data_IF_700221986804
#
_entry.id   IF_700221986804
#
_cell.length_a   1.000
_cell.length_b   1.000
_cell.length_c   1.000
_cell.angle_alpha   90.00
_cell.angle_beta   90.00
_cell.angle_gamma   90.00
#
_symmetry.space_group_name_H-M   'P 1'
#
loop_
_entity.id
_entity.type
_entity.pdbx_description
1 polymer ?
#
# COMPACT_ATOMS: atom_id res chain seq x y z
N UNK A 1 4.27 -66.11 11.41
CA UNK A 1 3.86 -64.29 11.94
C UNK A 1 4.54 -63.60 11.53
N UNK A 2 3.59 -62.57 11.09
CA UNK A 2 3.83 -61.44 10.14
C UNK A 2 3.82 -60.07 10.92
N UNK A 3 4.76 -59.33 11.26
CA UNK A 3 4.70 -57.91 12.36
C UNK A 3 4.45 -56.97 11.22
N UNK A 4 3.42 -56.59 11.50
CA UNK A 4 2.77 -55.25 10.86
C UNK A 4 3.64 -53.77 11.63
N UNK A 5 4.56 -53.05 11.32
CA UNK A 5 5.02 -51.91 11.40
C UNK A 5 4.24 -50.84 11.02
N UNK A 6 3.57 -50.84 12.20
CA UNK A 6 2.82 -48.97 12.08
C UNK A 6 3.71 -47.51 11.96
N UNK A 7 3.92 -47.54 10.90
CA UNK A 7 4.67 -46.23 10.63
C UNK A 7 3.71 -44.67 10.92
N UNK A 8 3.88 -44.07 12.09
CA UNK A 8 3.52 -43.14 12.95
C UNK A 8 4.75 -41.91 12.08
N UNK A 9 3.28 -41.90 10.66
CA UNK A 9 3.71 -40.32 10.02
C UNK A 9 3.75 -39.10 11.12
N UNK A 10 5.01 -38.64 11.71
CA UNK A 10 4.60 -37.32 12.26
C UNK A 10 4.22 -36.17 11.38
N UNK A 11 3.09 -35.56 11.04
CA UNK A 11 2.75 -34.37 10.38
C UNK A 11 3.56 -33.45 10.91
N UNK A 12 4.33 -33.02 10.18
CA UNK A 12 4.90 -31.77 10.51
C UNK A 12 3.33 -30.50 10.54
N UNK A 13 2.90 -29.83 11.62
CA UNK A 13 2.53 -29.10 11.60
C UNK A 13 2.81 -27.50 11.22
N UNK A 14 2.34 -27.19 9.64
CA UNK A 14 2.97 -26.20 8.76
C UNK A 14 2.88 -24.92 10.06
N UNK A 15 4.39 -24.67 10.55
CA UNK A 15 4.18 -23.61 10.87
C UNK A 15 3.58 -22.03 11.14
N UNK A 16 2.54 -21.93 11.70
CA UNK A 16 1.69 -20.56 11.49
C UNK A 16 2.31 -19.32 11.10
N UNK A 17 2.12 -18.77 9.54
CA UNK A 17 2.71 -17.72 8.88
C UNK A 17 2.77 -16.59 10.46
N UNK A 18 3.64 -15.67 10.78
CA UNK A 18 3.68 -14.62 11.43
C UNK A 18 4.16 -13.41 10.64
N UNK A 19 3.74 -12.14 10.83
CA UNK A 19 4.37 -10.92 10.42
C UNK A 19 4.44 -9.76 11.36
N UNK A 20 5.68 -9.44 11.50
CA UNK A 20 5.97 -8.04 12.00
C UNK A 20 5.39 -6.96 11.42
N UNK A 21 4.82 -6.00 11.62
CA UNK A 21 4.09 -4.89 10.18
C UNK A 21 3.74 -3.63 10.82
N UNK A 22 4.28 -2.24 10.09
CA UNK A 22 3.45 -1.28 10.46
C UNK A 22 2.13 -1.33 9.58
N UNK A 23 1.29 -0.21 10.54
CA UNK A 23 -0.23 -0.28 9.62
C UNK A 23 -0.16 1.40 9.85
N UNK A 24 -0.60 2.16 8.46
CA UNK A 24 -1.20 3.35 8.70
C UNK A 24 -2.68 3.16 7.78
N UNK A 25 -3.39 4.48 8.59
CA UNK A 25 -4.75 4.42 8.81
C UNK A 25 -5.11 5.51 9.55
N UNK A 26 -6.74 4.72 10.01
CA UNK A 26 -7.66 5.32 11.09
C UNK A 26 -6.54 5.37 12.45
N UNK A 27 -5.88 3.82 12.81
CA UNK A 27 -4.99 4.21 13.45
C UNK A 27 -3.55 3.57 12.97
N UNK A 28 -2.67 3.95 13.39
CA UNK A 28 -1.02 3.98 13.09
C UNK A 28 -0.21 3.52 14.15
N UNK A 29 0.50 2.02 14.12
CA UNK A 29 1.19 1.09 14.99
C UNK A 29 2.21 0.15 14.21
N UNK A 30 2.93 -0.04 14.79
CA UNK A 30 3.75 -1.32 14.79
C UNK A 30 3.24 -2.52 15.38
N UNK A 31 3.04 -3.56 14.85
CA UNK A 31 2.37 -4.96 15.41
C UNK A 31 3.69 -5.86 15.25
N UNK A 32 3.66 -6.26 16.48
CA UNK A 32 5.26 -7.14 16.64
C UNK A 32 4.23 -8.92 16.02
N UNK A 33 4.97 -9.81 15.70
CA UNK A 33 4.77 -11.09 15.49
C UNK A 33 4.22 -11.74 16.59
N UNK A 34 3.92 -11.17 17.59
CA UNK A 34 3.11 -11.93 18.91
C UNK A 34 2.24 -11.11 18.88
N UNK A 35 1.38 -10.42 17.55
CA UNK A 35 0.18 -9.97 17.53
C UNK A 35 -0.32 -8.48 18.86
N UNK A 36 0.91 -8.20 19.60
CA UNK A 36 0.69 -6.79 20.22
C UNK A 36 1.87 -5.64 19.74
N UNK A 37 1.44 -4.48 20.02
CA UNK A 37 1.62 -3.30 19.55
C UNK A 37 2.57 -2.93 20.22
N UNK A 38 3.79 -3.23 19.57
CA UNK A 38 4.92 -2.59 19.91
C UNK A 38 5.34 -0.90 19.83
N UNK A 39 4.57 -0.23 19.01
CA UNK A 39 4.83 1.28 18.98
C UNK A 39 3.02 1.97 18.31
N UNK A 40 3.14 2.92 19.14
CA UNK A 40 2.18 3.72 18.60
C UNK A 40 1.75 5.37 18.15
N UNK A 41 1.64 5.56 16.90
CA UNK A 41 1.63 6.98 16.45
C UNK A 41 0.14 7.55 17.05
N UNK A 42 -0.17 8.75 17.91
CA UNK A 42 -1.21 9.51 18.03
C UNK A 42 -2.18 9.96 17.17
N UNK A 43 -1.50 9.76 15.48
CA UNK A 43 -2.44 10.54 14.26
C UNK A 43 -2.44 9.45 13.50
N UNK A 44 -3.64 9.81 12.95
CA UNK A 44 -4.24 9.32 11.59
C UNK A 44 -3.15 9.29 10.28
N UNK A 45 -3.18 8.46 9.89
CA UNK A 45 -1.86 8.84 8.73
C UNK A 45 -2.75 8.14 7.09
N UNK A 46 -1.66 8.52 6.40
CA UNK A 46 -2.41 7.62 4.72
C UNK A 46 -1.20 6.60 4.35
N UNK A 47 -0.48 6.75 4.51
CA UNK A 47 1.05 5.98 4.03
C UNK A 47 2.10 6.19 5.06
N UNK A 48 2.89 5.53 5.28
CA UNK A 48 4.09 5.48 5.91
C UNK A 48 5.32 4.53 5.67
N UNK A 49 6.55 4.55 6.13
CA UNK A 49 7.20 3.31 6.19
C UNK A 49 8.25 3.40 7.60
N UNK A 50 8.65 1.77 8.05
CA UNK A 50 9.86 1.69 8.59
C UNK A 50 11.33 1.72 8.05
N UNK A 51 12.47 2.53 7.95
CA UNK A 51 13.31 2.33 7.29
C UNK A 51 14.37 1.55 7.88
N UNK A 52 15.31 1.04 7.02
CA UNK A 52 16.34 0.29 7.64
C UNK A 52 17.03 0.40 9.39
N UNK A 53 17.20 1.72 9.63
CA UNK A 53 17.94 2.79 10.22
C UNK A 53 16.86 2.25 11.89
N UNK A 54 15.24 2.18 11.72
CA UNK A 54 14.71 2.02 12.53
C UNK A 54 13.69 3.37 12.68
N UNK A 55 14.26 4.52 11.65
CA UNK A 55 13.45 5.94 11.34
C UNK A 55 11.99 5.46 10.73
N UNK A 56 10.82 5.73 10.96
CA UNK A 56 9.39 5.64 10.45
C UNK A 56 9.38 7.43 9.75
N UNK A 57 8.98 7.34 8.79
CA UNK A 57 8.45 8.38 7.68
C UNK A 57 6.70 8.02 7.57
N UNK A 58 5.92 9.14 7.98
CA UNK A 58 4.66 9.30 7.47
C UNK A 58 3.95 10.41 7.02
N UNK A 59 2.88 9.97 6.34
CA UNK A 59 2.24 10.74 5.83
C UNK A 59 0.94 11.00 6.18
N UNK A 60 0.68 12.54 7.27
CA UNK A 60 -0.38 12.10 8.10
C UNK A 60 -1.53 13.12 7.54
N UNK A 61 -2.35 12.43 8.00
CA UNK A 61 -4.21 13.22 7.37
C UNK A 61 -4.44 14.30 7.68
N UNK A 62 -4.74 15.15 7.67
CA UNK A 62 -5.29 16.78 7.99
C UNK A 62 -5.44 16.97 8.98
N UNK A 63 -5.23 18.27 10.13
CA UNK A 63 -6.16 18.50 11.10
C UNK A 63 -5.71 19.82 11.36
N UNK A 64 -5.92 20.35 12.57
CA UNK A 64 -5.76 21.83 13.09
C UNK A 64 -4.61 22.22 12.75
N UNK A 65 -3.10 21.56 13.10
CA UNK A 65 -1.67 21.87 13.10
C UNK A 65 -0.94 22.07 11.59
N UNK A 66 -1.86 20.81 10.72
CA UNK A 66 -1.64 21.18 9.55
C UNK A 66 -2.65 20.30 8.71
N UNK A 67 -3.61 21.61 7.59
CA UNK A 67 -5.23 21.51 7.37
C UNK A 67 -4.93 21.17 5.72
N UNK A 68 -3.48 21.15 5.24
CA UNK A 68 -3.12 20.11 4.15
C UNK A 68 -2.95 18.98 4.44
N UNK A 69 -2.96 18.01 5.52
CA UNK A 69 -1.58 17.20 6.17
C UNK A 69 -0.76 17.64 6.14
N UNK A 70 0.22 16.80 6.14
CA UNK A 70 1.71 17.33 6.56
C UNK A 70 2.71 15.63 6.24
N UNK A 71 4.17 15.42 5.77
CA UNK A 71 5.37 14.34 6.43
C UNK A 71 6.02 14.48 6.94
N UNK A 72 5.77 13.67 8.16
CA UNK A 72 6.30 13.67 9.28
C UNK A 72 7.93 12.61 9.03
N UNK A 73 9.26 12.72 9.73
CA UNK A 73 10.03 11.82 10.04
C UNK A 73 10.27 11.90 11.58
N UNK A 74 10.05 10.46 12.20
CA UNK A 74 10.12 10.45 13.75
C UNK A 74 11.61 9.19 13.83
N UNK A 75 12.65 9.79 14.70
CA UNK A 75 13.94 9.54 14.52
C UNK A 75 13.84 8.07 15.67
N UNK A 76 14.82 6.82 15.90
CA UNK A 76 14.70 5.53 16.78
C UNK A 76 14.45 6.01 18.46
N UNK A 77 14.88 7.09 18.53
CA UNK A 77 14.83 8.04 20.11
C UNK A 77 13.32 8.90 19.78
N UNK A 78 12.68 8.95 19.03
CA UNK A 78 11.28 9.16 18.79
C UNK A 78 11.04 10.97 18.91
N UNK A 79 12.30 11.46 18.64
CA UNK A 79 11.87 12.72 17.86
C UNK A 79 11.36 12.92 17.05
N UNK A 80 10.07 13.73 16.40
CA UNK A 80 9.46 13.86 15.62
C UNK A 80 9.91 15.27 14.55
N UNK A 81 10.54 15.00 13.22
CA UNK A 81 11.16 16.47 12.88
C UNK A 81 10.37 16.09 11.09
N UNK A 82 9.35 17.64 11.21
CA UNK A 82 8.97 17.74 9.39
C UNK A 82 9.50 18.01 8.90
N UNK A 83 8.98 17.04 7.60
CA UNK A 83 9.82 17.05 6.68
C UNK A 83 8.99 18.25 6.10
N UNK A 84 7.53 18.23 5.48
CA UNK A 84 6.48 18.88 4.26
C UNK A 84 5.18 18.67 5.32
N UNK A 85 5.12 20.65 5.27
CA UNK A 85 3.50 20.91 5.51
C UNK A 85 2.94 20.75 4.56
N UNK A 86 1.96 20.29 4.01
CA UNK A 86 1.07 20.51 3.06
C UNK A 86 0.45 21.72 2.41
N UNK A 87 0.08 21.92 1.49
CA UNK A 87 -0.17 23.50 1.00
C UNK A 87 -1.11 23.18 0.21
N UNK A 88 -1.64 22.46 -0.04
CA UNK A 88 -2.78 22.09 -0.64
C UNK A 88 -3.86 21.25 0.28
N UNK A 89 -4.69 20.68 -0.49
CA UNK A 89 -6.15 20.51 0.39
C UNK A 89 -5.58 19.05 0.86
N UNK A 90 -4.57 17.63 0.69
CA UNK A 90 -4.65 16.80 0.85
C UNK A 90 -2.86 16.41 0.65
N UNK A 91 -2.21 16.16 1.74
CA UNK A 91 -1.33 14.50 1.20
C UNK A 91 -1.43 13.87 1.47
N UNK A 92 -1.14 12.85 0.37
CA UNK A 92 -1.75 11.58 -0.02
C UNK A 92 -0.84 10.55 -0.30
N UNK A 93 0.50 10.55 -0.21
CA UNK A 93 1.58 9.49 -0.40
C UNK A 93 2.91 10.21 0.00
N UNK A 94 3.65 9.03 0.70
CA UNK A 94 5.18 9.65 0.99
C UNK A 94 5.76 8.29 0.91
N UNK A 95 6.74 8.45 -0.44
CA UNK A 95 7.48 7.41 -0.34
C UNK A 95 9.28 7.40 -0.04
N UNK A 96 9.64 6.86 1.00
CA UNK A 96 11.74 7.17 0.90
C UNK A 96 11.88 6.33 -0.27
N UNK A 97 13.18 6.76 -1.16
CA UNK A 97 13.58 6.46 -1.86
C UNK A 97 15.06 5.89 -1.63
N UNK A 98 15.42 4.64 -2.23
CA UNK A 98 16.72 4.61 -1.91
C UNK A 98 18.34 5.84 -1.81
N UNK A 99 17.66 6.95 -2.75
CA UNK A 99 18.46 8.33 -2.70
C UNK A 99 18.54 8.96 -1.25
N UNK A 100 17.75 9.16 -0.63
CA UNK A 100 17.38 9.13 1.40
C UNK A 100 16.33 10.59 0.55
N UNK A 101 16.01 10.22 -0.44
CA UNK A 101 14.64 11.47 -0.62
C UNK A 101 13.47 11.27 -0.37
N UNK A 102 12.31 11.80 -0.33
CA UNK A 102 11.07 11.42 -0.36
C UNK A 102 9.97 11.69 -1.41
N UNK A 103 9.33 10.83 -1.82
CA UNK A 103 8.25 11.41 -2.98
C UNK A 103 7.11 11.62 -2.60
N UNK A 104 6.07 12.73 -2.76
CA UNK A 104 4.88 12.65 -2.13
C UNK A 104 4.56 13.49 -3.04
N UNK A 105 2.71 13.12 -2.98
CA UNK A 105 1.65 13.96 -4.03
C UNK A 105 0.66 14.80 -2.58
N UNK A 106 0.64 16.10 -3.49
CA UNK A 106 -0.37 16.65 -2.41
C UNK A 106 -1.48 16.80 -3.69
N UNK A 107 -3.30 16.50 -3.17
CA UNK A 107 -4.31 17.11 -3.81
C UNK A 107 -4.49 18.15 -3.49
N UNK A 108 -5.24 18.13 -4.65
CA UNK A 108 -6.00 20.07 -4.32
C UNK A 108 -6.26 20.67 -5.65
N UNK A 109 -6.16 22.01 -5.64
CA UNK A 109 -6.76 22.90 -7.25
C UNK A 109 -5.64 22.74 -7.78
N UNK A 110 -4.59 22.61 -7.45
CA UNK A 110 -3.02 22.09 -8.35
C UNK A 110 -2.69 20.68 -7.54
N UNK A 111 -3.60 19.74 -8.07
CA UNK A 111 -2.69 18.07 -7.84
C UNK A 111 -1.12 18.42 -8.34
N UNK A 112 -0.08 17.76 -7.64
CA UNK A 112 1.24 17.69 -8.03
C UNK A 112 1.83 16.56 -7.39
N UNK A 113 2.75 16.24 -8.33
CA UNK A 113 4.15 15.26 -7.25
C UNK A 113 5.12 15.86 -6.93
N UNK A 114 5.80 15.80 -5.99
CA UNK A 114 6.97 16.71 -5.35
C UNK A 114 8.19 15.24 -5.01
N UNK A 115 9.60 15.61 -5.08
CA UNK A 115 10.82 14.99 -4.73
C UNK A 115 11.42 15.92 -3.49
N UNK A 116 11.56 15.87 -2.53
CA UNK A 116 11.83 16.14 -1.54
C UNK A 116 13.11 15.55 -1.09
N UNK A 117 14.40 16.44 -0.57
CA UNK A 117 15.09 16.03 -0.10
C UNK A 117 15.06 15.25 1.52
N UNK A 118 15.79 14.76 1.96
CA UNK A 118 15.67 14.72 3.58
C UNK A 118 15.47 15.46 4.72
N UNK A 119 15.85 17.17 3.79
CA UNK A 119 15.39 18.18 5.04
C UNK A 119 14.30 18.57 4.32
N UNK A 120 13.46 18.21 3.66
CA UNK A 120 12.26 18.67 2.73
C UNK A 120 12.17 20.00 1.44
N UNK A 121 14.11 19.97 1.12
CA UNK A 121 13.76 21.03 0.05
C UNK A 121 13.44 20.46 -1.41
N UNK A 122 12.67 20.89 -1.81
CA UNK A 122 12.22 20.44 -2.89
C UNK A 122 13.01 20.40 -4.22
N UNK A 123 13.44 18.70 -4.79
CA UNK A 123 14.41 18.57 -5.42
C UNK A 123 13.22 17.90 -7.09
N UNK A 124 12.19 17.77 -7.14
CA UNK A 124 11.42 17.93 -8.29
C UNK A 124 10.41 18.46 -8.25
N UNK A 125 9.27 18.52 -8.90
CA UNK A 125 8.13 19.19 -8.78
C UNK A 125 7.08 19.50 -10.62
N UNK A 126 6.36 18.16 -10.32
CA UNK A 126 5.31 18.52 -11.57
C UNK A 126 3.73 18.35 -11.16
N UNK A 127 2.93 18.76 -12.30
CA UNK A 127 1.36 18.79 -12.04
C UNK A 127 1.51 17.52 -12.22
N UNK A 128 0.13 16.90 -11.93
CA UNK A 128 -0.55 15.69 -12.38
C UNK A 128 -1.52 15.67 -13.05
N UNK A 129 -1.86 14.85 -13.93
CA UNK A 129 -3.08 15.57 -15.05
C UNK A 129 -4.48 14.82 -14.28
N UNK A 130 -4.70 15.10 -13.17
CA UNK A 130 -5.75 14.40 -12.66
C UNK A 130 -7.01 15.38 -13.11
N UNK A 131 -8.38 14.75 -13.86
CA UNK A 131 -9.12 15.71 -14.58
C UNK A 131 -10.22 15.97 -13.49
N UNK A 132 -10.67 15.13 -12.10
CA UNK A 132 -11.23 15.28 -11.26
C UNK A 132 -11.13 16.83 -10.02
N UNK A 133 -12.80 17.37 -10.22
CA UNK A 133 -12.24 18.36 -9.31
C UNK A 133 -12.63 18.06 -7.86
N UNK A 134 -13.03 16.93 -7.37
CA UNK A 134 -12.83 15.88 -5.99
C UNK A 134 -11.33 15.77 -5.52
N UNK A 135 -10.93 16.54 -4.61
CA UNK A 135 -9.56 16.61 -4.44
C UNK A 135 -9.16 15.16 -3.64
N UNK A 136 -9.93 14.71 -2.51
CA UNK A 136 -10.26 13.57 -2.40
C UNK A 136 -9.98 12.31 -2.93
N UNK A 137 -9.99 12.52 -4.54
CA UNK A 137 -10.29 11.77 -5.61
C UNK A 137 -9.37 11.97 -6.63
N UNK A 138 -8.36 12.17 -6.21
CA UNK A 138 -7.55 13.02 -7.53
C UNK A 138 -6.25 11.40 -7.46
N UNK A 139 -5.65 11.59 -6.53
CA UNK A 139 -4.37 10.22 -6.41
C UNK A 139 -4.57 9.63 -4.86
N UNK A 140 -4.08 8.49 -5.24
CA UNK A 140 -3.16 8.15 -3.62
C UNK A 140 -1.62 7.36 -3.95
N UNK A 141 -1.43 6.85 -3.62
CA UNK A 141 0.07 6.14 -3.23
C UNK A 141 1.12 5.99 -4.64
N UNK A 142 1.06 7.24 -4.70
CA UNK A 142 2.56 6.91 -5.95
C UNK A 142 3.72 7.00 -5.52
N UNK A 143 4.11 6.16 -6.48
CA UNK A 143 5.61 5.36 -6.03
C UNK A 143 6.51 5.56 -7.62
N UNK A 144 7.78 6.17 -7.15
CA UNK A 144 9.22 6.39 -8.02
C UNK A 144 9.77 4.91 -8.27
N UNK A 145 10.23 4.54 -9.50
CA UNK A 145 10.56 3.37 -9.92
C UNK A 145 12.16 3.56 -9.78
N UNK A 146 12.89 2.00 -10.22
CA UNK A 146 14.31 2.84 -10.01
C UNK A 146 15.04 2.84 -11.48
N UNK A 147 13.72 3.03 -12.40
CA UNK A 147 14.44 4.38 -13.41
C UNK A 147 14.21 5.61 -13.61
N UNK A 148 13.91 6.00 -12.36
CA UNK A 148 13.73 7.67 -11.73
C UNK A 148 12.27 8.13 -12.49
N UNK A 149 11.52 7.45 -12.78
CA UNK A 149 10.39 7.40 -13.50
C UNK A 149 9.38 7.50 -12.50
N UNK A 150 8.23 7.62 -12.32
CA UNK A 150 6.93 7.48 -11.34
C UNK A 150 5.99 6.70 -11.55
N UNK A 151 5.03 6.17 -10.82
CA UNK A 151 3.25 5.39 -11.25
C UNK A 151 2.58 6.05 -9.89
N UNK A 152 1.51 6.91 -11.02
CA UNK A 152 0.74 7.92 -9.99
C UNK A 152 -0.82 7.35 -10.30
N UNK A 153 -1.15 6.43 -9.05
CA UNK A 153 -2.64 6.23 -9.50
C UNK A 153 -3.50 7.26 -9.46
N UNK A 154 -4.68 7.76 -10.09
CA UNK A 154 -5.80 8.59 -10.59
C UNK A 154 -7.32 7.91 -10.33
N UNK A 155 -8.06 7.96 -8.97
CA UNK A 155 -8.74 7.54 -8.75
C UNK A 155 -9.71 7.42 -9.60
N UNK A 156 -10.51 8.99 -9.91
CA UNK A 156 -11.45 9.06 -10.77
C UNK A 156 -11.19 9.17 -12.23
N UNK A 157 -9.87 9.43 -13.11
CA UNK A 157 -9.12 8.98 -13.91
C UNK A 157 -9.40 7.35 -14.41
N UNK A 158 -9.66 6.71 -13.66
CA UNK A 158 -9.48 5.20 -13.44
C UNK A 158 -8.59 4.43 -14.44
N UNK A 159 -7.70 5.21 -13.98
CA UNK A 159 -5.95 4.99 -14.39
C UNK A 159 -4.99 4.97 -13.91
N UNK A 160 -3.72 4.07 -13.68
CA UNK A 160 -2.55 4.13 -13.21
C UNK A 160 -1.63 5.24 -14.31
N UNK A 161 -1.39 6.51 -13.91
CA UNK A 161 -0.26 7.06 -15.16
C UNK A 161 0.97 7.00 -14.85
N UNK A 162 1.81 6.63 -15.96
CA UNK A 162 3.78 6.78 -15.50
C UNK A 162 4.26 7.86 -15.95
N UNK A 163 5.02 8.49 -15.19
CA UNK A 163 5.23 10.38 -15.78
C UNK A 163 6.70 9.82 -15.41
N UNK A 164 7.44 10.61 -16.28
CA UNK A 164 8.97 10.92 -16.42
C UNK A 164 9.05 11.57 -15.11
N UNK A 165 10.86 11.86 -15.61
CA UNK A 165 11.12 13.06 -13.89
C UNK A 165 10.84 14.72 -14.35
N UNK A 166 10.30 14.98 -14.87
CA UNK A 166 9.53 16.23 -15.78
C UNK A 166 8.21 16.25 -15.82
N UNK A 167 7.29 15.38 -15.52
CA UNK A 167 6.04 15.05 -15.78
C UNK A 167 5.55 14.82 -17.05
N UNK A 168 6.33 14.72 -17.83
CA UNK A 168 5.91 13.84 -18.71
C UNK A 168 4.97 12.54 -19.02
N UNK A 169 4.02 12.72 -19.81
CA UNK A 169 3.51 11.17 -19.44
C UNK A 169 3.65 10.18 -20.70
N UNK A 170 4.94 9.43 -20.06
CA UNK A 170 5.10 7.76 -21.10
C UNK A 170 3.70 7.13 -21.05
N UNK A 171 2.56 6.74 -20.38
CA UNK A 171 1.74 5.84 -20.63
C UNK A 171 0.55 5.53 -19.27
N UNK A 172 0.04 4.73 -19.65
CA UNK A 172 -1.29 4.76 -17.94
C UNK A 172 -1.85 3.36 -18.75
N UNK A 173 -1.92 2.65 -17.48
CA UNK A 173 -2.83 1.75 -17.19
C UNK A 173 -4.26 1.84 -16.91
N UNK A 174 -5.02 1.26 -17.52
CA UNK A 174 -6.52 1.94 -17.75
C UNK A 174 -6.78 0.47 -16.51
N UNK A 175 -7.45 0.84 -15.53
CA UNK A 175 -7.84 -0.06 -14.48
C UNK A 175 -9.39 -0.37 -14.88
N UNK A 176 -9.92 -0.05 -15.67
CA UNK A 176 -11.39 -0.16 -16.02
C UNK A 176 -11.71 -1.45 -16.94
N UNK A 177 -12.84 -2.40 -16.23
CA UNK A 177 -13.10 -3.57 -17.07
C UNK A 177 -14.06 -3.36 -18.32
N UNK A 178 -13.37 -3.59 -19.33
CA UNK A 178 -14.55 -3.26 -20.38
C UNK A 178 -15.53 -4.20 -20.95
N UNK A 179 -16.85 -3.48 -21.32
CA UNK A 179 -18.00 -4.46 -21.32
C UNK A 179 -18.66 -4.18 -19.80
N UNK A 180 -18.24 -3.57 -18.92
CA UNK A 180 -18.60 -3.77 -17.29
C UNK A 180 -18.78 -2.47 -16.87
N UNK A 181 -20.00 -1.57 -16.56
CA UNK A 181 -20.55 -0.40 -16.51
C UNK A 181 -20.45 -0.04 -14.90
N UNK A 182 -20.23 -0.86 -14.15
CA UNK A 182 -20.04 -0.79 -12.77
C UNK A 182 -18.36 -1.00 -12.77
N UNK A 183 -17.89 -1.74 -13.00
CA UNK A 183 -16.45 -1.61 -12.94
C UNK A 183 -15.90 -0.43 -13.76
N UNK A 184 -16.46 0.64 -14.08
CA UNK A 184 -15.95 1.71 -15.09
C UNK A 184 -16.02 2.93 -14.13
N UNK A 185 -17.39 2.89 -13.33
CA UNK A 185 -17.26 3.85 -12.19
C UNK A 185 -16.64 3.54 -10.87
N UNK A 186 -16.32 1.85 -10.21
CA UNK A 186 -15.49 2.22 -9.24
C UNK A 186 -14.00 1.37 -8.92
N UNK A 187 -13.42 1.17 -10.41
CA UNK A 187 -12.52 0.48 -10.71
C UNK A 187 -11.00 1.87 -10.35
N UNK A 188 -11.39 2.50 -9.09
CA UNK A 188 -10.58 3.20 -8.60
C UNK A 188 -8.83 2.74 -8.04
N UNK A 189 -8.23 2.95 -8.89
CA UNK A 189 -6.82 2.96 -8.48
C UNK A 189 -5.89 3.49 -7.05
N UNK A 190 -5.90 2.48 -6.49
CA UNK A 190 -5.41 2.99 -5.05
C UNK A 190 -3.75 2.79 -4.79
N UNK A 191 -3.39 2.43 -5.13
CA UNK A 191 -1.70 1.74 -5.18
C UNK A 191 -1.65 0.87 -6.29
N UNK A 192 -0.59 0.80 -6.77
CA UNK A 192 0.07 0.32 -8.13
C UNK A 192 1.77 0.25 -7.94
N UNK A 193 2.00 -0.98 -7.95
CA UNK A 193 3.45 -1.72 -7.73
C UNK A 193 3.99 -2.35 -8.70
N UNK A 194 5.33 -1.37 -9.39
CA UNK A 194 5.83 -2.43 -10.23
C UNK A 194 6.88 -3.61 -9.62
N UNK A 195 7.04 -4.75 -10.08
CA UNK A 195 7.62 -6.09 -9.61
C UNK A 195 8.14 -6.67 -10.78
N UNK A 196 8.90 -8.11 -10.00
CA UNK A 196 9.36 -8.89 -11.21
C UNK A 196 9.44 -8.33 -12.34
N UNK A 197 9.10 -8.94 -13.81
CA UNK A 197 9.80 -8.66 -15.17
C UNK A 197 8.94 -7.82 -15.77
N UNK A 198 8.91 -6.65 -15.08
CA UNK A 198 7.81 -5.58 -15.75
C UNK A 198 6.39 -4.95 -14.98
N UNK A 199 5.66 -6.18 -14.32
CA UNK A 199 4.62 -6.25 -14.18
C UNK A 199 4.13 -5.38 -13.10
N UNK A 200 2.96 -4.99 -13.16
CA UNK A 200 2.46 -3.73 -12.84
C UNK A 200 0.90 -4.17 -11.58
N UNK A 201 1.49 -4.46 -10.23
CA UNK A 201 0.13 -5.18 -9.68
C UNK A 201 -0.43 -3.77 -8.90
N UNK A 202 -2.09 -3.82 -9.03
CA UNK A 202 -2.56 -2.60 -8.79
C UNK A 202 -4.14 -2.86 -8.19
N UNK A 203 -4.12 -2.08 -6.61
CA UNK A 203 -5.15 -2.66 -6.33
C UNK A 203 -6.51 -1.41 -6.52
N UNK A 204 -7.55 -1.83 -6.90
CA UNK A 204 -8.41 -1.67 -7.45
C UNK A 204 -10.09 -1.31 -6.23
N UNK A 205 -10.03 -0.69 -5.44
CA UNK A 205 -10.42 -0.48 -4.78
C UNK A 205 -12.46 0.21 -4.90
N UNK A 206 -12.75 -0.09 -3.97
CA UNK A 206 -14.68 -0.48 -4.37
C UNK A 206 -15.44 -1.27 -5.93
N UNK A 207 -14.15 -1.54 -6.61
CA UNK A 207 -14.40 -2.90 -7.80
C UNK A 207 -13.79 -3.99 -7.05
N UNK A 208 -13.45 -4.19 -5.66
CA UNK A 208 -13.31 -5.34 -4.95
C UNK A 208 -12.40 -6.01 -5.61
N UNK A 209 -11.28 -5.90 -6.10
CA UNK A 209 -10.19 -6.66 -7.02
C UNK A 209 -8.72 -5.96 -7.08
N UNK A 210 -8.19 -6.86 -6.81
CA UNK A 210 -6.52 -6.14 -7.06
C UNK A 210 -6.28 -7.53 -8.80
N UNK A 211 -5.69 -6.33 -9.34
CA UNK A 211 -5.25 -6.62 -10.63
C UNK A 211 -3.65 -6.40 -11.27
N UNK A 212 -3.33 -7.64 -11.89
CA UNK A 212 -1.68 -7.45 -12.03
C UNK A 212 -1.44 -7.71 -13.94
N UNK A 213 -0.89 -6.64 -14.09
CA UNK A 213 -0.59 -5.99 -15.46
C UNK A 213 1.14 -6.66 -16.05
N UNK A 214 0.96 -6.75 -17.28
CA UNK A 214 2.12 -7.56 -17.87
C UNK A 214 2.71 -5.77 -18.59
N UNK A 215 4.07 -6.00 -18.75
CA UNK A 215 4.49 -4.69 -19.32
C UNK A 215 3.93 -4.11 -20.54
N UNK A 216 2.93 -5.02 -21.39
CA UNK A 216 2.22 -4.30 -22.25
C UNK A 216 0.73 -3.88 -21.53
N UNK A 217 0.37 -4.10 -20.58
CA UNK A 217 -0.90 -3.13 -19.80
C UNK A 217 -1.90 -4.60 -20.17
N UNK A 218 -1.50 -5.54 -20.29
CA UNK A 218 -2.64 -6.75 -20.30
C UNK A 218 -2.67 -7.46 -18.77
N UNK A 219 -4.31 -7.60 -18.61
CA UNK A 219 -4.01 -8.22 -17.24
C UNK A 219 -3.74 -9.48 -17.82
N UNK A 220 -2.82 -10.25 -16.65
CA UNK A 220 -2.50 -11.70 -17.01
C UNK A 220 -2.60 -12.23 -15.19
N UNK A 221 -3.36 -11.47 -14.00
CA UNK A 221 -3.80 -12.17 -13.10
C UNK A 221 -4.85 -11.05 -11.97
N UNK A 222 -5.78 -11.73 -11.73
CA UNK A 222 -6.64 -10.88 -11.11
C UNK A 222 -7.79 -11.66 -9.71
N UNK A 223 -7.13 -11.52 -8.50
CA UNK A 223 -7.97 -11.52 -7.33
C UNK A 223 -9.22 -10.97 -7.42
N UNK A 224 -10.38 -11.76 -7.10
CA UNK A 224 -11.77 -10.76 -6.78
C UNK A 224 -12.32 -11.58 -4.89
N UNK A 225 -13.81 -11.09 -4.63
CA UNK A 225 -14.21 -12.15 -3.88
C UNK A 225 -14.65 -13.36 -4.16
N UNK A 226 -14.80 -14.09 -5.21
CA UNK A 226 -15.30 -15.20 -5.78
C UNK A 226 -13.43 -15.85 -5.21
N UNK A 227 -13.02 -15.74 -5.30
CA UNK A 227 -11.55 -16.21 -4.96
C UNK A 227 -11.15 -16.56 -3.71
N UNK A 228 -11.87 -15.91 -2.57
CA UNK A 228 -11.79 -16.12 -1.24
C UNK A 228 -12.69 -16.82 -0.33
N UNK A 229 -12.76 -17.01 0.54
CA UNK A 229 -13.91 -17.90 1.61
C UNK A 229 -14.99 -16.93 2.13
N UNK A 230 -14.79 -15.50 1.86
CA UNK A 230 -15.76 -14.50 1.90
C UNK A 230 -15.44 -12.76 1.07
N UNK A 231 -16.81 -12.15 1.79
CA UNK A 231 -16.49 -10.63 0.81
C UNK A 231 -15.83 -9.98 1.75
N UNK A 232 -14.08 -10.56 1.52
CA UNK A 232 -13.07 -10.20 2.20
C UNK A 232 -12.36 -8.55 1.53
N UNK A 233 -12.30 -8.41 -0.01
CA UNK A 233 -12.39 -7.25 -0.56
C UNK A 233 -12.63 -6.02 0.00
N UNK A 234 -12.72 -5.43 1.03
CA UNK A 234 -13.82 -3.99 0.90
C UNK A 234 -12.99 -3.11 1.04
N UNK A 235 -12.67 -2.39 -0.19
CA UNK A 235 -11.95 -1.29 -0.66
C UNK A 235 -10.71 -1.75 -0.55
N UNK A 236 -10.18 -2.47 -1.22
CA UNK A 236 -8.53 -3.04 -1.27
C UNK A 236 -7.97 -1.89 -1.34
N UNK A 237 -6.54 -1.31 -0.97
CA UNK A 237 -5.93 0.27 -0.98
C UNK A 237 -4.52 -0.47 -0.88
N UNK A 238 -3.62 -0.82 0.15
CA UNK A 238 -2.31 -0.90 0.08
C UNK A 238 -1.91 -2.37 -0.45
N UNK A 239 -0.93 -2.82 -1.43
CA UNK A 239 -0.66 -4.06 -1.27
C UNK A 239 0.98 -4.14 -0.72
N UNK A 240 1.73 -4.97 -0.88
CA UNK A 240 2.97 -5.80 -0.80
C UNK A 240 3.38 -6.86 -1.25
N UNK A 241 4.21 -6.97 -2.70
CA UNK A 241 4.77 -8.21 -2.87
C UNK A 241 5.53 -8.34 -1.86
N UNK A 242 5.91 -10.32 -1.42
CA UNK A 242 7.08 -10.48 -0.25
C UNK A 242 8.06 -11.30 -1.73
N UNK A 243 9.01 -11.24 -0.78
CA UNK A 243 9.97 -12.31 -1.38
C UNK A 243 9.84 -13.80 -1.74
N UNK A 244 8.66 -14.51 -1.52
CA UNK A 244 8.34 -16.06 -1.79
C UNK A 244 7.53 -15.70 -2.90
N UNK A 245 6.83 -14.33 -3.25
CA UNK A 245 5.85 -14.34 -4.19
C UNK A 245 4.40 -13.86 -3.51
N UNK A 246 4.10 -13.96 -2.46
CA UNK A 246 2.96 -14.18 -1.77
C UNK A 246 2.93 -12.56 -1.79
N UNK A 247 1.49 -12.29 -2.09
CA UNK A 247 0.80 -10.80 -1.68
C UNK A 247 -0.15 -10.21 -0.81
N UNK A 248 0.26 -9.38 0.01
CA UNK A 248 -0.56 -8.92 1.26
C UNK A 248 -0.97 -7.63 0.67
N UNK A 249 -2.30 -7.61 0.86
CA UNK A 249 -3.06 -6.85 0.64
C UNK A 249 -3.90 -5.93 1.52
N UNK A 250 -4.08 -4.87 1.88
CA UNK A 250 -4.87 -3.77 2.94
C UNK A 250 -6.20 -4.01 2.46
N UNK A 251 -7.34 -4.67 2.83
CA UNK A 251 -8.98 -4.69 2.53
C UNK A 251 -9.19 -3.21 3.39
N UNK A 252 -9.30 -2.13 3.43
CA UNK A 252 -9.42 -0.47 4.35
C UNK A 252 -11.16 -1.13 5.13
N UNK A 253 -11.73 -1.14 3.96
CA UNK A 253 -13.64 -0.99 4.43
C UNK A 253 -13.99 -2.48 5.40
N UNK A 254 -13.20 -3.51 4.88
CA UNK A 254 -13.01 -4.85 5.87
C UNK A 254 -13.78 -4.83 7.30
N UNK A 255 -12.83 -4.52 7.90
CA UNK A 255 -12.71 -3.85 9.90
C UNK A 255 -13.95 -2.81 10.04
N UNK A 256 -14.45 -1.95 8.95
CA UNK A 256 -15.08 -0.81 9.04
C UNK A 256 -16.55 -1.90 9.43
N UNK A 257 -17.41 -2.16 8.08
CA UNK A 257 -18.00 -3.18 8.50
C UNK A 257 -17.97 -4.15 8.93
N UNK A 258 -17.08 -4.98 9.42
CA UNK A 258 -17.11 -6.46 10.47
C UNK A 258 -16.14 -6.23 11.01
N UNK A 259 -16.21 -5.99 12.67
CA UNK A 259 -14.62 -5.51 13.12
C UNK A 259 -13.65 -7.36 13.06
N UNK A 260 -14.32 -8.01 12.82
CA UNK A 260 -13.88 -9.36 12.85
C UNK A 260 -13.08 -9.94 11.15
N UNK A 261 -13.70 -8.96 10.37
CA UNK A 261 -13.35 -9.57 8.49
C UNK A 261 -11.73 -8.88 8.74
N UNK A 262 -10.62 -10.20 7.99
CA UNK A 262 -8.96 -9.35 7.59
C UNK A 262 -9.20 -7.95 7.20
N UNK A 263 -8.59 -7.45 7.74
CA UNK A 263 -7.66 -6.25 7.29
C UNK A 263 -6.46 -6.12 6.64
N UNK A 264 -5.62 -7.11 6.74
CA UNK A 264 -4.62 -7.43 5.89
C UNK A 264 -5.07 -9.00 5.13
N UNK A 265 -4.63 -9.31 4.32
CA UNK A 265 -4.89 -10.31 3.74
C UNK A 265 -3.47 -10.72 3.03
N UNK A 266 -2.84 -12.37 3.34
CA UNK A 266 -1.65 -12.75 2.29
C UNK A 266 -2.29 -14.02 1.85
N UNK A 267 -1.84 -13.35 0.50
CA UNK A 267 -2.58 -14.73 -1.21
C UNK A 267 -1.21 -15.25 -1.64
N UNK A 268 -1.45 -16.42 -2.07
CA UNK A 268 -0.32 -17.38 -2.84
C UNK A 268 -0.61 -15.96 -4.05
N UNK A 269 0.05 -16.50 -5.32
CA UNK A 269 -0.37 -16.56 -6.48
C UNK A 269 -1.12 -17.30 -7.31
N UNK A 270 -1.42 -19.03 -6.44
CA UNK A 270 -3.02 -19.56 -6.92
C UNK A 270 -3.88 -19.45 -6.13
N UNK A 271 -4.18 -18.01 -5.46
CA UNK A 271 -5.16 -17.45 -4.27
C UNK A 271 -5.60 -18.43 -3.63
N UNK A 272 -4.80 -19.37 -2.88
CA UNK A 272 -4.28 -19.33 -1.48
C UNK A 272 -4.12 -18.43 -0.47
N UNK A 273 -5.28 -18.78 0.54
CA UNK A 273 -4.89 -17.92 2.03
C UNK A 273 -3.27 -18.23 2.92
N UNK A 274 -2.81 -17.28 2.82
CA UNK A 274 -1.54 -17.79 3.43
C UNK A 274 -1.45 -17.19 5.12
N UNK A 275 -2.09 -16.02 5.39
CA UNK A 275 -2.25 -14.78 6.56
C UNK A 275 -3.32 -14.07 6.30
N UNK A 276 -4.00 -13.74 7.46
CA UNK A 276 -5.02 -12.80 7.69
C UNK A 276 -4.76 -12.16 9.17
N UNK A 277 -4.95 -10.82 9.22
CA UNK A 277 -4.94 -9.95 10.39
C UNK A 277 -6.07 -9.13 10.67
N UNK A 278 -6.98 -9.35 11.69
CA UNK A 278 -7.51 -8.41 12.37
C UNK A 278 -7.42 -8.42 13.76
N UNK A 279 -7.97 -7.35 14.13
CA UNK A 279 -7.43 -6.88 15.45
C UNK A 279 -9.10 -6.61 16.36
N UNK A 280 -10.49 -6.95 16.02
CA UNK A 280 -11.84 -6.48 16.52
C UNK A 280 -12.09 -5.38 16.83
N UNK A 281 -11.66 -4.24 15.74
CA UNK A 281 -12.15 -3.03 15.72
C UNK A 281 -12.60 -2.19 14.63
N UNK A 282 -13.58 -1.84 14.70
CA UNK A 282 -13.89 -0.80 13.76
C UNK A 282 -13.52 0.35 13.13
N UNK A 283 -11.88 -0.07 12.89
CA UNK A 283 -11.13 0.97 12.46
C UNK A 283 -10.84 0.17 10.47
N UNK A 284 -10.19 0.69 9.32
CA UNK A 284 -9.32 0.70 8.41
C UNK A 284 -7.62 0.55 8.37
N UNK A 285 -6.97 0.00 7.50
CA UNK A 285 -5.74 0.26 7.17
C UNK A 285 -6.20 0.62 5.95
N UNK A 286 -5.21 1.76 5.29
CA UNK A 286 -5.38 1.92 4.31
C UNK A 286 -3.64 1.53 3.22
N UNK A 287 -2.59 1.62 4.27
CA UNK A 287 -1.45 1.19 3.62
C UNK A 287 -1.08 0.43 5.12
N UNK A 288 -0.09 -0.49 4.73
CA UNK A 288 1.01 -1.00 5.77
C UNK A 288 2.47 -1.24 4.79
N UNK A 289 3.20 -1.69 5.84
CA UNK A 289 4.39 -2.54 5.63
C UNK A 289 4.97 -3.30 6.04
N UNK A 290 5.14 -4.69 5.49
CA UNK A 290 5.75 -6.50 6.40
C UNK A 290 7.24 -5.91 6.51
N UNK A 291 6.90 -5.87 7.95
CA UNK A 291 8.89 -5.71 8.57
C UNK A 291 9.57 -6.94 8.79
N UNK A 292 9.13 -8.01 9.07
CA UNK A 292 9.53 -9.54 8.82
C UNK A 292 8.23 -10.57 8.74
N UNK A 293 8.58 -11.75 8.28
CA UNK A 293 7.91 -12.68 8.23
C UNK A 293 8.68 -14.22 9.17
N UNK A 294 8.14 -14.49 10.00
CA UNK A 294 8.63 -15.72 10.64
C UNK A 294 9.70 -15.61 11.57
N UNK A 295 9.79 -13.80 12.27
CA UNK A 295 11.29 -13.31 12.39
C UNK A 295 12.37 -13.37 11.96
N UNK A 296 12.12 -13.56 10.78
CA UNK A 296 13.37 -12.99 9.09
C UNK A 296 12.73 -11.60 9.06
N UNK A 297 13.52 -10.52 9.09
CA UNK A 297 13.65 -9.46 8.83
C UNK A 297 13.38 -9.32 7.03
N UNK A 298 12.49 -8.71 6.73
CA UNK A 298 12.44 -7.87 5.12
C UNK A 298 13.38 -6.92 5.32
N UNK A 299 14.29 -6.84 4.05
CA UNK A 299 15.14 -5.77 3.99
C UNK A 299 15.02 -5.04 2.61
N UNK A 300 15.08 -3.85 2.49
CA UNK A 300 15.49 -3.28 1.03
C UNK A 300 13.25 -2.72 1.29
N UNK A 301 13.09 -2.07 -0.40
CA UNK A 301 12.03 -1.22 -0.03
C UNK A 301 11.03 -2.11 -0.52
N UNK A 302 9.96 -1.57 0.54
CA UNK A 302 8.71 -2.81 0.67
C UNK A 302 8.01 -2.51 -1.18
N UNK A 303 8.20 -2.02 -2.14
CA UNK A 303 7.44 -1.71 -3.28
C UNK A 303 8.60 -1.87 -4.58
N UNK A 304 9.38 -2.38 -4.50
CA UNK A 304 10.69 -2.90 -5.43
C UNK A 304 11.05 -4.50 -5.03
#
# INVERSE_FOLDING_TARGET
MFANAVSTGVSAQADETTHRFLACGQQTYIMGADGKKEWTYPRKTRDGYVLDDGTIVLALNKFKKYPGGAVVRIAPDGNETLIWKGTQSEVNSVEPTAEGTYVITEAGDHPRLLELSATGKVLVEFPLACQTKNHHMQTRMTRKLDDGTYLAPHLLDFAVFHYDRDGGILGKLDTTVPGDPKHKVHSWPFTAIRHGDGHTLVCCTHSKRVVDFDDNGKVVWTLTNEDLPGEWLQDPCGAQVLPNGNIVIASYAAGRIDPNAPKLIEITRDKDVAWTYSDGKKVGIHHFQILSTNGERLTGHPNK
#
